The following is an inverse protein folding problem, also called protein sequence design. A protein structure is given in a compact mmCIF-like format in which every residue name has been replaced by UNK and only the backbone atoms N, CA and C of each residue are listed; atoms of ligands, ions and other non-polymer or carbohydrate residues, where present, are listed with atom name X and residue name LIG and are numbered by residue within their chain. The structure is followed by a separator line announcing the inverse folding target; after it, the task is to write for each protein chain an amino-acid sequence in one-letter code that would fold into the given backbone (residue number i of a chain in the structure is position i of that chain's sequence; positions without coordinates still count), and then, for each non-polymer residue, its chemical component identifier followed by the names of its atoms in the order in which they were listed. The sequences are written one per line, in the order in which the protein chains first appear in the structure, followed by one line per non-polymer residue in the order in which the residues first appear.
data_IF_599664038379
#
_entry.id   IF_599664038379
#
_cell.length_a   1.000
_cell.length_b   1.000
_cell.length_c   1.000
_cell.angle_alpha   90.00
_cell.angle_beta   90.00
_cell.angle_gamma   90.00
#
_symmetry.space_group_name_H-M   'P 1'
#
loop_
_entity.id
_entity.type
_entity.pdbx_description
1 polymer ?
#
# COMPACT_ATOMS: atom_id res chain seq x y z
N UNK A 1 29.86 2.80 23.10
CA UNK A 1 30.95 1.93 21.72
C UNK A 1 29.90 1.85 20.97
N UNK A 2 29.23 2.29 19.32
CA UNK A 2 27.98 1.90 19.11
C UNK A 2 28.13 0.82 18.07
N UNK A 3 27.23 -0.06 18.00
CA UNK A 3 27.46 -1.13 17.44
C UNK A 3 26.94 -0.92 15.91
N UNK A 4 27.42 -0.53 14.70
CA UNK A 4 27.27 -1.05 13.65
C UNK A 4 26.15 -1.76 12.87
N UNK A 5 25.31 -2.51 12.63
CA UNK A 5 24.52 -3.40 12.07
C UNK A 5 24.53 -3.00 10.58
N UNK A 6 26.15 -4.22 10.25
CA UNK A 6 26.27 -4.67 8.62
C UNK A 6 27.57 -4.77 8.46
N UNK A 7 28.64 -4.86 9.27
CA UNK A 7 29.87 -5.06 9.02
C UNK A 7 29.76 -6.41 8.49
N UNK A 8 29.52 -6.47 6.87
CA UNK A 8 29.70 -7.80 6.07
C UNK A 8 30.73 -7.12 5.30
N UNK A 9 32.11 -7.98 5.63
CA UNK A 9 33.15 -6.93 4.85
C UNK A 9 33.30 -7.29 3.16
N UNK A 10 32.77 -6.44 2.40
CA UNK A 10 32.73 -7.08 1.20
C UNK A 10 33.79 -7.89 0.05
N UNK A 11 33.71 -8.47 -0.75
CA UNK A 11 34.32 -9.90 -1.37
C UNK A 11 35.09 -9.15 -1.82
N UNK A 12 36.58 -9.40 -1.77
CA UNK A 12 37.29 -8.76 -2.76
C UNK A 12 37.64 -8.37 -3.71
N UNK A 13 36.89 -9.51 -4.93
CA UNK A 13 36.41 -9.05 -6.38
C UNK A 13 35.10 -8.52 -6.42
N UNK A 14 34.65 -7.92 -5.86
CA UNK A 14 33.17 -7.41 -5.98
C UNK A 14 33.63 -5.62 -6.48
N UNK A 15 32.83 -5.69 -8.04
CA UNK A 15 33.32 -5.07 -8.95
C UNK A 15 32.76 -3.07 -8.56
N UNK A 16 32.49 -3.05 -8.21
CA UNK A 16 31.45 -1.69 -7.73
C UNK A 16 32.04 -1.18 -6.20
N UNK A 17 33.41 -1.92 -5.72
CA UNK A 17 33.39 -1.74 -4.51
C UNK A 17 33.54 0.45 -4.33
N UNK A 18 34.87 0.34 -5.52
CA UNK A 18 34.86 1.99 -5.83
C UNK A 18 33.51 3.06 -5.87
N UNK A 19 32.16 2.50 -5.97
CA UNK A 19 30.88 2.99 -5.98
C UNK A 19 30.27 2.84 -4.18
N UNK A 20 30.24 1.67 -3.93
CA UNK A 20 29.95 1.81 -2.53
C UNK A 20 30.70 2.18 -1.11
N UNK A 21 32.00 2.45 -0.99
CA UNK A 21 32.91 3.78 -0.57
C UNK A 21 32.23 4.88 -0.94
N UNK A 22 31.89 5.11 -1.93
CA UNK A 22 31.07 6.41 -1.93
C UNK A 22 30.13 7.06 -1.14
N UNK A 23 29.09 5.98 -0.95
CA UNK A 23 27.57 5.85 0.05
C UNK A 23 26.98 6.19 -1.10
N UNK A 24 25.80 6.60 0.00
CA UNK A 24 24.51 7.04 -0.45
C UNK A 24 24.42 8.71 -1.17
N UNK A 25 24.14 9.02 -2.26
CA UNK A 25 23.85 10.68 -2.12
C UNK A 25 23.33 10.67 -1.13
N UNK A 26 24.21 12.16 -0.24
CA UNK A 26 23.69 13.30 0.52
C UNK A 26 22.65 14.55 -0.25
N UNK A 27 21.98 14.56 0.61
CA UNK A 27 21.12 15.86 -0.28
C UNK A 27 20.64 16.59 0.47
N UNK A 28 20.70 17.89 0.51
CA UNK A 28 20.72 18.57 1.48
C UNK A 28 19.00 19.39 1.50
N UNK A 29 18.71 19.59 2.69
CA UNK A 29 16.97 20.50 2.73
C UNK A 29 16.48 21.24 1.58
N UNK A 30 17.21 22.06 1.40
CA UNK A 30 17.12 23.08 0.28
C UNK A 30 18.21 22.58 -1.43
N UNK A 31 18.13 22.01 -1.59
CA UNK A 31 18.55 21.19 -2.84
C UNK A 31 17.86 21.05 -3.95
N UNK A 32 17.67 21.02 -5.29
CA UNK A 32 16.69 20.74 -6.44
C UNK A 32 16.28 19.22 -6.06
N UNK A 33 16.66 18.87 -5.57
CA UNK A 33 16.14 17.33 -5.72
C UNK A 33 15.41 17.17 -4.60
N UNK A 34 15.62 18.20 -3.47
CA UNK A 34 14.92 17.96 -2.29
C UNK A 34 13.58 18.29 -2.61
N UNK A 35 13.29 19.42 -3.32
CA UNK A 35 11.94 20.27 -3.63
C UNK A 35 11.42 19.61 -5.06
N UNK A 36 11.95 18.74 -5.69
CA UNK A 36 11.23 17.76 -6.34
C UNK A 36 10.55 16.26 -5.69
N UNK A 37 11.18 16.23 -4.79
CA UNK A 37 11.09 14.58 -4.14
C UNK A 37 11.17 14.54 -2.46
N UNK A 38 10.32 15.91 -2.56
CA UNK A 38 9.71 15.73 -0.65
C UNK A 38 9.32 14.80 0.22
N UNK A 39 10.30 14.90 1.30
CA UNK A 39 9.80 13.76 1.60
C UNK A 39 7.95 13.54 2.52
N UNK A 40 7.88 11.66 2.67
CA UNK A 40 6.77 11.70 2.85
C UNK A 40 6.46 11.30 4.58
N UNK A 41 5.75 12.19 4.95
CA UNK A 41 5.73 11.75 6.40
C UNK A 41 5.07 10.41 6.98
N UNK A 42 5.13 9.76 8.05
CA UNK A 42 5.06 8.76 8.58
C UNK A 42 3.94 7.73 8.39
N UNK A 43 2.98 8.86 8.74
CA UNK A 43 1.58 8.35 8.93
C UNK A 43 1.13 8.07 7.63
N UNK A 44 1.67 9.11 6.37
CA UNK A 44 0.81 8.82 5.29
C UNK A 44 1.64 7.67 4.13
N UNK A 45 3.23 7.25 5.13
CA UNK A 45 3.45 6.08 4.37
C UNK A 45 3.22 5.17 5.22
N UNK A 46 2.65 4.72 6.30
CA UNK A 46 2.10 3.66 7.01
C UNK A 46 0.57 3.53 6.65
N UNK A 47 -0.08 4.00 5.54
CA UNK A 47 -1.32 3.51 5.00
C UNK A 47 -1.09 3.07 3.53
N UNK A 48 0.69 2.93 3.18
CA UNK A 48 0.75 2.25 1.92
C UNK A 48 0.95 0.65 2.39
N UNK A 49 1.11 0.52 3.79
CA UNK A 49 1.68 -0.85 4.47
C UNK A 49 0.25 -1.15 5.05
N UNK A 50 -0.57 -0.35 5.13
CA UNK A 50 -2.22 -0.70 6.08
C UNK A 50 -3.10 -1.67 4.89
N UNK A 51 -2.97 -3.17 4.52
CA UNK A 51 -3.51 -3.99 3.82
C UNK A 51 -5.01 -3.87 4.12
N UNK A 52 -5.22 -3.31 5.10
CA UNK A 52 -6.64 -3.18 5.28
C UNK A 52 -7.50 -2.03 5.27
N UNK A 53 -6.51 -0.84 5.16
CA UNK A 53 -7.56 0.62 4.80
C UNK A 53 -7.89 0.26 3.38
N UNK A 54 -7.73 -0.36 2.32
CA UNK A 54 -8.42 -0.21 1.15
C UNK A 54 -9.70 -1.27 1.79
N UNK A 55 -9.98 -1.58 2.12
CA UNK A 55 -11.12 -2.71 2.67
C UNK A 55 -11.88 -2.19 3.69
N UNK A 56 -11.86 -0.58 4.48
CA UNK A 56 -12.67 0.05 5.15
C UNK A 56 -13.97 0.38 4.39
N UNK A 57 -15.03 0.19 4.93
CA UNK A 57 -16.48 0.71 3.93
C UNK A 57 -16.81 -0.84 2.97
N UNK A 58 -15.48 -1.50 2.72
CA UNK A 58 -15.96 -3.20 1.98
C UNK A 58 -17.39 -3.48 2.28
N UNK A 59 -17.52 -3.73 3.60
CA UNK A 59 -18.53 -4.55 4.08
C UNK A 59 -19.81 -3.76 4.15
N UNK A 60 -20.04 -2.28 4.45
CA UNK A 60 -20.80 -1.43 3.89
C UNK A 60 -21.40 -1.72 2.57
N UNK A 61 -20.90 -1.78 1.70
CA UNK A 61 -21.15 -2.15 0.54
C UNK A 61 -20.98 -3.20 -0.09
N UNK A 62 -21.29 -4.50 0.43
CA UNK A 62 -21.26 -5.80 0.36
C UNK A 62 -22.87 -6.12 0.63
N UNK A 63 -23.14 -5.08 1.77
CA UNK A 63 -24.68 -5.34 2.65
C UNK A 63 -25.74 -4.65 1.39
N UNK A 64 -25.36 -3.40 1.46
CA UNK A 64 -26.10 -2.74 0.41
C UNK A 64 -25.93 -3.80 -1.38
N UNK A 65 -25.10 -4.32 -1.90
CA UNK A 65 -25.37 -5.23 -3.43
C UNK A 65 -26.35 -6.27 -3.25
N UNK A 66 -26.30 -6.90 -1.88
CA UNK A 66 -26.96 -8.15 -1.39
C UNK A 66 -28.63 -7.18 -1.19
N UNK A 67 -28.63 -6.87 -0.20
CA UNK A 67 -29.94 -5.48 -0.08
C UNK A 67 -30.63 -5.70 -1.44
N UNK A 68 -30.58 -4.97 -2.59
CA UNK A 68 -30.23 -4.50 -3.77
C UNK A 68 -30.93 -6.07 -4.84
N UNK A 69 -30.03 -6.96 -4.77
CA UNK A 69 -30.50 -8.39 -5.01
C UNK A 69 -31.63 -8.98 -4.35
N UNK A 70 -31.99 -8.48 -3.33
CA UNK A 70 -32.94 -9.77 -2.57
C UNK A 70 -33.91 -8.81 -2.54
N UNK A 71 -34.13 -7.73 -2.76
CA UNK A 71 -35.22 -6.70 -3.32
C UNK A 71 -35.77 -7.43 -5.05
N UNK A 72 -34.67 -7.54 -5.63
CA UNK A 72 -35.15 -7.56 -7.16
C UNK A 72 -35.61 -9.01 -6.95
N UNK A 73 -35.55 -9.90 -6.30
CA UNK A 73 -35.77 -11.23 -6.05
C UNK A 73 -37.13 -10.75 -5.82
N UNK A 74 -37.40 -10.49 -4.70
CA UNK A 74 -38.60 -10.27 -4.02
C UNK A 74 -39.93 -9.87 -5.04
N UNK A 75 -39.60 -8.64 -5.51
CA UNK A 75 -40.07 -7.80 -6.13
C UNK A 75 -40.90 -8.49 -8.25
N UNK A 76 -39.73 -9.71 -8.06
CA UNK A 76 -39.86 -10.32 -9.82
C UNK A 76 -40.44 -11.38 -9.34
N UNK A 77 -40.83 -12.17 -8.55
CA UNK A 77 -41.52 -13.61 -7.78
C UNK A 77 -42.66 -12.70 -7.91
N UNK A 78 -43.88 -12.60 -8.81
CA UNK A 78 -44.97 -12.68 -9.34
C UNK A 78 -45.42 -14.08 -8.75
N UNK A 79 -46.70 -13.56 -7.72
CA UNK A 79 -46.98 -15.27 -7.68
C UNK A 79 -47.51 -16.01 -8.76
N UNK A 80 -46.80 -17.19 -8.65
CA UNK A 80 -47.17 -18.36 -9.79
C UNK A 80 -48.73 -18.93 -8.91
N UNK A 81 -50.24 -17.96 -10.04
CA UNK A 81 -51.00 -18.55 -9.64
C UNK A 81 -51.04 -20.17 -10.31
N UNK A 82 -51.65 -20.99 -9.39
CA UNK A 82 -51.70 -22.29 -9.43
C UNK A 82 -52.74 -22.36 -10.41
N UNK A 83 -52.19 -22.95 -11.60
CA UNK A 83 -53.08 -23.49 -12.81
C UNK A 83 -53.94 -24.38 -12.15
N UNK A 84 -55.13 -24.38 -12.80
CA UNK A 84 -56.65 -24.88 -12.53
C UNK A 84 -56.09 -26.52 -13.13
#
# INVERSE_FOLDING_TARGET
MNNVPGSSSLPSSFKYSKVYEKGKPKHDKNDPFSFKHPSMDCSKRAKIFNPFDALKGFDEELSKSEQTVTDFYNNNTDTLDDYP
#
